data_IF_494253004513
#
_entry.id   IF_494253004513
#
_cell.length_a   1.000
_cell.length_b   1.000
_cell.length_c   1.000
_cell.angle_alpha   90.00
_cell.angle_beta   90.00
_cell.angle_gamma   90.00
#
_symmetry.space_group_name_H-M   'P 1'
#
loop_
_entity.id
_entity.type
_entity.pdbx_description
1 polymer ?
#
# COMPACT_ATOMS: atom_id res chain seq x y z
N UNK A 1 -28.93 3.00 23.45
CA UNK A 1 -28.04 3.56 22.73
C UNK A 1 -26.91 4.34 22.92
N UNK A 2 -25.40 3.61 22.79
CA UNK A 2 -24.17 4.94 23.70
C UNK A 2 -23.72 4.77 22.43
N UNK A 3 -22.80 5.79 22.19
CA UNK A 3 -22.39 5.85 20.70
C UNK A 3 -20.67 5.74 21.19
N UNK A 4 -20.10 4.99 21.13
CA UNK A 4 -18.60 4.74 21.19
C UNK A 4 -17.92 5.85 20.42
N UNK A 5 -17.45 7.06 21.03
CA UNK A 5 -16.79 7.73 20.35
C UNK A 5 -15.21 6.89 20.33
N UNK A 6 -14.67 6.34 19.67
CA UNK A 6 -13.39 6.03 19.20
C UNK A 6 -12.36 7.46 20.00
N UNK A 7 -11.70 7.50 20.64
CA UNK A 7 -10.65 8.82 21.40
C UNK A 7 -9.44 8.58 20.14
N UNK A 8 -9.35 9.41 19.70
CA UNK A 8 -8.22 10.07 19.06
C UNK A 8 -7.41 9.50 19.84
N UNK A 9 -5.71 8.56 19.16
CA UNK A 9 -4.86 8.38 20.25
C UNK A 9 -4.05 9.44 20.72
N UNK A 10 -3.66 9.44 21.62
CA UNK A 10 -2.76 10.92 22.13
C UNK A 10 -1.53 10.80 21.10
N UNK A 11 -0.58 12.15 20.89
CA UNK A 11 0.12 11.96 20.22
C UNK A 11 1.21 11.18 20.63
N UNK A 12 2.29 10.31 20.48
CA UNK A 12 2.87 9.28 20.91
C UNK A 12 2.78 8.15 21.12
N UNK A 13 0.96 7.86 20.57
CA UNK A 13 0.59 6.38 21.46
C UNK A 13 0.68 5.20 20.14
N UNK A 14 0.52 5.76 18.90
CA UNK A 14 0.78 4.96 18.11
C UNK A 14 1.99 5.09 17.05
N UNK A 15 2.05 3.69 16.00
CA UNK A 15 3.32 3.42 15.51
C UNK A 15 3.94 4.16 14.90
N UNK A 16 3.29 5.40 14.00
CA UNK A 16 3.73 6.16 13.40
C UNK A 16 4.17 7.56 13.46
N UNK A 17 3.84 7.24 15.10
CA UNK A 17 4.71 8.63 15.79
C UNK A 17 5.62 8.16 16.36
N UNK A 18 6.25 6.74 16.53
CA UNK A 18 7.53 6.36 17.19
C UNK A 18 8.60 6.50 16.57
N UNK A 19 10.10 6.97 17.18
CA UNK A 19 11.15 6.72 16.01
C UNK A 19 11.27 5.24 15.59
N UNK A 20 11.23 4.84 16.77
CA UNK A 20 11.25 2.81 16.86
C UNK A 20 11.22 2.14 15.78
N UNK A 21 9.45 2.29 15.21
CA UNK A 21 8.95 2.02 13.95
C UNK A 21 9.35 2.72 12.77
N UNK A 22 9.10 4.10 12.98
CA UNK A 22 9.44 4.95 11.78
C UNK A 22 10.83 4.84 10.98
N UNK A 23 12.25 5.25 11.78
CA UNK A 23 13.05 5.09 11.22
C UNK A 23 13.45 3.92 10.75
N UNK A 24 13.68 2.75 10.93
CA UNK A 24 13.78 1.76 10.08
C UNK A 24 12.95 1.49 8.57
N UNK A 25 11.44 1.97 8.67
CA UNK A 25 10.68 1.93 7.54
C UNK A 25 11.05 2.98 6.51
N UNK A 26 11.83 4.47 7.19
CA UNK A 26 11.56 4.95 6.10
C UNK A 26 13.50 5.29 5.38
N UNK A 27 14.62 5.04 6.40
CA UNK A 27 15.46 4.85 5.91
C UNK A 27 16.01 4.76 5.03
N UNK A 28 15.46 3.45 4.05
CA UNK A 28 16.43 2.94 2.86
C UNK A 28 16.09 3.94 1.77
N UNK A 29 14.49 4.03 1.82
CA UNK A 29 13.57 4.83 1.11
C UNK A 29 14.41 6.30 0.79
N UNK A 30 14.08 6.97 2.08
CA UNK A 30 14.53 8.24 1.83
C UNK A 30 15.79 8.70 1.80
N UNK A 31 17.12 7.40 1.98
CA UNK A 31 18.48 7.49 1.31
C UNK A 31 18.19 7.29 -0.08
N UNK A 32 17.60 6.26 -0.51
CA UNK A 32 17.45 6.04 -2.13
C UNK A 32 17.14 7.33 -3.36
N UNK A 33 15.64 8.16 -2.52
CA UNK A 33 14.49 9.00 -3.60
C UNK A 33 14.73 10.13 -2.92
N UNK A 34 15.39 10.10 -1.80
CA UNK A 34 16.01 11.69 -1.53
C UNK A 34 14.49 12.88 -2.06
N UNK A 35 14.56 14.01 -2.16
CA UNK A 35 13.69 14.60 -2.19
C UNK A 35 12.31 14.72 -3.40
N UNK A 36 12.64 13.32 -3.68
CA UNK A 36 11.23 12.65 -5.02
C UNK A 36 10.02 11.99 -4.03
N UNK A 37 10.44 11.78 -2.56
CA UNK A 37 9.84 11.07 -1.61
C UNK A 37 9.71 12.52 -0.37
N UNK A 38 8.32 12.73 0.42
CA UNK A 38 7.60 13.44 1.00
C UNK A 38 6.94 13.07 1.70
N UNK A 39 7.34 12.72 3.15
CA UNK A 39 6.46 12.94 4.24
C UNK A 39 5.29 13.79 4.75
N UNK A 40 3.97 13.59 5.40
CA UNK A 40 3.17 14.60 5.77
C UNK A 40 2.44 13.64 6.99
N UNK A 41 2.43 13.96 8.05
CA UNK A 41 2.04 13.92 8.99
C UNK A 41 1.18 14.07 10.35
N UNK A 42 -0.29 13.47 10.34
CA UNK A 42 -0.61 14.00 11.12
C UNK A 42 -1.53 13.50 12.39
N UNK A 43 -1.93 13.52 13.74
CA UNK A 43 -2.30 13.25 15.00
C UNK A 43 -2.90 11.77 14.27
N UNK A 44 -2.92 10.95 13.37
CA UNK A 44 -3.92 9.86 13.26
C UNK A 44 -3.13 9.00 11.98
N UNK A 45 -2.42 9.73 11.16
CA UNK A 45 -2.14 9.18 10.00
C UNK A 45 -0.76 10.01 9.50
N UNK A 46 -0.02 8.92 8.75
CA UNK A 46 1.77 9.08 8.06
C UNK A 46 1.32 8.47 6.46
N UNK A 47 1.15 9.39 6.03
CA UNK A 47 1.63 9.36 4.26
C UNK A 47 2.77 9.89 3.69
N UNK A 48 3.11 8.52 2.82
CA UNK A 48 4.34 9.30 1.91
C UNK A 48 3.50 9.33 0.63
N UNK A 49 4.61 10.39 -0.22
CA UNK A 49 4.27 10.78 -1.46
C UNK A 49 5.65 10.45 -2.31
N UNK A 50 5.62 9.30 -3.23
CA UNK A 50 6.26 9.56 -4.19
C UNK A 50 6.16 10.30 -5.37
N UNK A 51 7.01 11.00 -5.64
CA UNK A 51 6.33 12.03 -6.65
C UNK A 51 6.78 11.32 -8.47
N UNK A 52 6.88 10.24 -8.08
CA UNK A 52 7.46 9.76 -9.90
C UNK A 52 8.18 8.08 -9.62
N UNK A 53 7.24 7.10 -9.03
CA UNK A 53 8.16 5.86 -9.34
C UNK A 53 7.82 5.11 -10.93
N UNK A 54 9.41 4.57 -11.00
CA UNK A 54 9.47 4.05 -12.87
C UNK A 54 8.58 2.38 -12.55
N UNK A 55 7.75 2.23 -13.28
CA UNK A 55 7.44 0.80 -13.27
C UNK A 55 7.76 0.42 -15.22
N UNK A 56 8.21 -1.10 -14.30
CA UNK A 56 8.65 -1.52 -15.70
C UNK A 56 8.04 -1.49 -17.09
N UNK A 57 8.30 -1.19 -18.68
CA UNK A 57 7.35 -0.77 -19.62
C UNK A 57 6.66 0.58 -19.59
N UNK A 58 6.52 1.39 -18.57
CA UNK A 58 5.97 2.57 -19.01
C UNK A 58 7.45 3.75 -19.18
N UNK A 59 6.45 4.78 -20.08
CA UNK A 59 8.04 5.85 -19.72
C UNK A 59 7.75 6.90 -19.07
N UNK A 60 6.51 6.74 -18.55
CA UNK A 60 5.82 8.02 -17.22
C UNK A 60 6.39 7.37 -15.83
N UNK A 61 6.17 8.36 -14.61
CA UNK A 61 6.39 8.14 -13.74
C UNK A 61 5.32 8.26 -13.21
N UNK A 62 5.16 7.33 -12.01
CA UNK A 62 3.56 7.20 -11.49
C UNK A 62 4.42 7.64 -10.36
N UNK A 63 3.03 8.67 -9.99
CA UNK A 63 2.86 8.97 -8.27
C UNK A 63 2.19 7.89 -7.63
N UNK A 64 2.62 7.86 -6.10
CA UNK A 64 2.14 6.75 -5.50
C UNK A 64 2.09 7.80 -3.65
N UNK A 65 1.26 7.39 -3.06
CA UNK A 65 0.91 7.54 -1.96
C UNK A 65 0.86 6.54 -1.15
N UNK A 66 1.66 6.46 0.03
CA UNK A 66 1.41 5.26 0.64
C UNK A 66 1.06 5.84 2.62
N UNK A 67 -0.07 5.14 2.62
CA UNK A 67 -0.44 5.83 3.76
C UNK A 67 -0.70 4.63 5.35
N UNK A 68 -0.46 4.89 6.30
CA UNK A 68 -0.63 4.49 7.75
C UNK A 68 -1.91 4.95 8.30
N UNK A 69 -2.26 4.13 9.22
CA UNK A 69 -3.54 5.09 10.09
C UNK A 69 -2.93 4.59 11.48
N UNK A 70 -3.06 5.54 12.41
CA UNK A 70 -3.60 4.58 14.01
C UNK A 70 -4.71 4.12 14.33
N UNK A 71 -5.88 4.24 13.67
CA UNK A 71 -7.31 3.55 13.18
C UNK A 71 -7.92 3.33 11.79
N UNK A 72 -6.93 2.37 11.01
CA UNK A 72 -7.53 2.32 9.70
C UNK A 72 -9.18 2.45 9.55
N UNK A 73 -9.98 3.31 8.71
CA UNK A 73 -11.10 3.28 8.44
C UNK A 73 -11.67 2.36 7.70
N UNK A 74 -10.50 1.07 7.51
CA UNK A 74 -10.99 0.26 6.66
C UNK A 74 -10.75 -1.21 7.33
N UNK A 75 -11.03 -2.61 6.51
CA UNK A 75 -10.50 -3.78 7.01
C UNK A 75 -9.40 -4.22 7.24
N UNK A 76 -8.57 -4.51 8.37
CA UNK A 76 -7.31 -5.12 8.19
C UNK A 76 -7.25 -6.54 8.28
N UNK A 77 -8.57 -6.92 8.13
CA UNK A 77 -8.39 -8.70 7.94
C UNK A 77 -7.88 -9.18 9.46
N UNK A 78 -7.42 -8.68 10.33
CA UNK A 78 -6.28 -9.19 11.73
C UNK A 78 -5.26 -8.64 11.22
N UNK A 79 -4.53 -8.24 10.75
CA UNK A 79 -3.60 -7.63 10.40
C UNK A 79 -3.32 -6.44 11.06
N UNK A 80 -2.25 -6.06 11.39
CA UNK A 80 -1.41 -5.34 12.55
C UNK A 80 -1.51 -3.51 11.11
N UNK A 81 -2.26 -2.81 11.45
CA UNK A 81 -2.39 -1.64 10.98
C UNK A 81 -1.06 -0.78 10.32
N UNK A 82 0.59 -1.09 11.19
CA UNK A 82 1.57 -0.64 10.95
C UNK A 82 1.43 -1.86 9.21
N UNK A 83 1.28 -3.02 9.48
CA UNK A 83 1.63 -4.24 8.16
C UNK A 83 0.48 -4.46 7.39
N UNK A 84 -0.27 -3.13 7.25
CA UNK A 84 -0.92 -3.00 6.65
C UNK A 84 -2.19 -1.80 5.88
N UNK A 85 -0.84 -1.06 4.97
CA UNK A 85 -0.95 0.41 4.92
C UNK A 85 -1.71 -0.04 3.31
N UNK A 86 -2.34 1.51 3.08
CA UNK A 86 -3.05 1.60 1.98
C UNK A 86 -2.16 2.25 0.93
N UNK A 87 -1.69 1.61 -0.38
CA UNK A 87 -1.04 2.08 -0.79
C UNK A 87 -1.63 2.79 -2.33
N UNK A 88 -1.44 3.90 -3.13
CA UNK A 88 -2.49 4.11 -4.56
C UNK A 88 -1.57 4.69 -5.17
N UNK A 89 -1.79 4.51 -6.55
CA UNK A 89 -1.21 4.74 -7.83
C UNK A 89 -2.66 4.57 -8.62
N UNK A 90 -2.46 5.25 -9.85
CA UNK A 90 -3.34 5.43 -10.62
C UNK A 90 -4.74 5.20 -10.85
N UNK A 91 -5.32 6.07 -9.38
CA UNK A 91 -6.66 5.99 -8.83
C UNK A 91 -7.45 6.22 -10.11
N UNK A 92 -8.75 5.51 -10.09
CA UNK A 92 -9.69 4.73 -11.28
C UNK A 92 -9.16 3.99 -12.05
N UNK A 93 -8.30 3.43 -12.46
CA UNK A 93 -7.62 2.50 -13.76
C UNK A 93 -8.05 1.33 -13.03
N UNK A 94 -8.84 0.41 -13.88
CA UNK A 94 -9.35 -0.82 -13.86
C UNK A 94 -8.34 -1.89 -13.34
N UNK A 95 -8.36 -2.63 -12.48
CA UNK A 95 -7.46 -3.77 -11.91
C UNK A 95 -8.38 -4.73 -11.33
N UNK A 96 -8.47 -5.86 -11.30
CA UNK A 96 -8.60 -6.95 -10.68
C UNK A 96 -7.88 -7.12 -8.95
N UNK A 97 -6.33 -6.27 -9.18
CA UNK A 97 -5.95 -6.48 -7.96
C UNK A 97 -6.37 -5.20 -6.96
N UNK A 98 -7.39 -4.15 -6.81
CA UNK A 98 -7.81 -3.16 -6.18
C UNK A 98 -9.10 -3.62 -4.99
N UNK A 99 -8.63 -2.51 -4.00
CA UNK A 99 -9.98 -2.60 -2.71
C UNK A 99 -10.67 -1.78 -3.13
N UNK A 100 -11.69 -2.14 -2.54
CA UNK A 100 -13.00 -0.63 -3.02
C UNK A 100 -12.60 0.65 -2.97
N UNK A 101 -11.27 1.10 -1.81
CA UNK A 101 -11.21 2.67 -1.99
C UNK A 101 -10.08 2.80 -3.08
N UNK A 102 -10.03 2.04 -4.20
CA UNK A 102 -8.75 2.07 -5.30
C UNK A 102 -7.14 1.85 -4.39
N UNK A 103 -7.33 1.40 -3.79
CA UNK A 103 -5.88 1.46 -3.18
C UNK A 103 -5.73 0.06 -3.80
N UNK A 104 -4.47 -0.38 -3.93
CA UNK A 104 -3.49 -1.50 -4.35
C UNK A 104 -3.90 -2.72 -3.44
N UNK A 105 -4.04 -4.06 -3.95
CA UNK A 105 -4.10 -5.33 -3.51
C UNK A 105 -3.06 -5.91 -3.79
N UNK A 106 -1.94 -5.24 -2.93
CA UNK A 106 -0.32 -5.88 -3.00
C UNK A 106 -0.26 -7.51 -2.77
N UNK A 107 -1.21 -8.25 -1.85
CA UNK A 107 -0.73 -9.66 -1.42
C UNK A 107 -2.17 -9.61 -0.76
N UNK A 108 -2.66 -11.11 -0.25
CA UNK A 108 -3.40 -11.38 0.26
C UNK A 108 -3.51 -11.55 1.32
N UNK A 109 -4.49 -11.17 2.52
CA UNK A 109 -4.55 -10.73 3.90
C UNK A 109 -4.05 -11.93 4.90
N UNK A 110 -4.53 -13.05 4.40
CA UNK A 110 -4.27 -14.85 5.10
C UNK A 110 -2.74 -15.08 4.48
N UNK A 111 -2.65 -14.30 3.66
CA UNK A 111 -0.55 -15.39 3.54
C UNK A 111 -0.24 -14.84 4.58
N UNK A 112 1.13 -16.38 4.93
CA UNK A 112 1.62 -16.18 5.93
C UNK A 112 2.42 -14.63 5.59
N UNK A 113 3.44 -14.59 7.05
CA UNK A 113 4.25 -12.97 6.94
C UNK A 113 5.47 -13.14 5.68
N UNK A 114 5.84 -13.91 5.69
CA UNK A 114 6.96 -14.05 4.77
C UNK A 114 6.70 -14.04 3.05
N UNK A 115 5.22 -14.01 2.89
CA UNK A 115 4.38 -14.19 1.79
C UNK A 115 3.76 -12.25 1.08
N UNK A 116 3.49 -11.43 2.43
CA UNK A 116 3.22 -10.44 2.47
C UNK A 116 4.63 -9.66 2.44
N UNK A 117 4.15 -7.97 2.49
CA UNK A 117 5.02 -6.87 3.30
C UNK A 117 4.37 -6.80 4.23
N UNK A 118 5.77 -6.68 5.02
CA UNK A 118 5.51 -5.93 6.87
C UNK A 118 6.63 -4.70 7.12
N UNK A 119 6.13 -4.16 7.85
CA UNK A 119 6.72 -2.59 7.94
C UNK A 119 8.26 -2.89 8.29
N UNK A 120 8.86 -4.13 8.62
CA UNK A 120 10.24 -4.77 8.88
C UNK A 120 11.42 -4.39 7.99
N UNK A 121 10.35 -4.76 6.73
CA UNK A 121 10.71 -4.85 5.20
C UNK A 121 10.89 -3.50 4.59
N UNK A 122 10.26 -2.37 5.42
CA UNK A 122 10.66 -0.92 5.20
C UNK A 122 9.94 -0.77 3.92
N UNK A 123 9.85 1.34 3.76
CA UNK A 123 8.91 1.90 2.78
C UNK A 123 9.70 1.41 1.35
N UNK A 124 11.01 1.39 1.16
CA UNK A 124 11.80 0.78 -0.25
C UNK A 124 11.26 -0.44 -0.45
N UNK A 125 11.11 -1.39 0.08
CA UNK A 125 10.82 -2.66 -0.45
C UNK A 125 8.93 -2.93 -0.76
N UNK A 126 8.60 -1.65 -0.11
CA UNK A 126 6.89 -1.79 -0.32
C UNK A 126 6.66 -0.91 -1.40
N UNK A 127 7.69 0.24 -2.01
CA UNK A 127 7.99 1.12 -3.42
C UNK A 127 8.30 -0.24 -4.50
N UNK A 128 8.90 -1.15 -4.10
CA UNK A 128 9.69 -1.90 -5.20
C UNK A 128 8.34 -2.71 -5.18
N UNK A 129 7.60 -3.49 -4.48
CA UNK A 129 6.57 -4.31 -4.81
C UNK A 129 5.35 -3.35 -5.30
N UNK A 130 5.47 -2.01 -5.24
CA UNK A 130 4.32 -1.08 -6.04
C UNK A 130 4.67 -1.08 -7.27
N UNK A 131 5.91 -1.08 -7.39
CA UNK A 131 6.46 -1.00 -9.13
C UNK A 131 5.81 -2.65 -10.16
N UNK A 132 6.05 -3.30 -8.95
CA UNK A 132 5.72 -5.08 -9.72
C UNK A 132 4.56 -4.94 -10.48
N UNK A 133 3.76 -4.57 -8.80
CA UNK A 133 2.28 -4.84 -9.37
C UNK A 133 1.42 -3.94 -9.96
N UNK A 134 2.20 -2.42 -10.59
CA UNK A 134 1.77 -1.72 -11.58
C UNK A 134 1.88 -2.63 -12.72
N UNK A 135 3.10 -2.99 -13.01
CA UNK A 135 3.36 -3.54 -14.41
C UNK A 135 2.70 -4.75 -14.72
N UNK A 136 1.93 -5.41 -13.14
CA UNK A 136 1.21 -6.62 -13.65
C UNK A 136 -0.45 -6.05 -14.00
N UNK A 137 -0.59 -5.33 -13.28
CA UNK A 137 -1.87 -4.62 -13.88
C UNK A 137 -1.92 -3.84 -14.91
N UNK A 138 -0.71 -3.34 -15.86
CA UNK A 138 -0.40 -3.31 -17.50
C UNK A 138 -0.68 -4.46 -18.04
N UNK A 139 0.26 -5.74 -17.60
CA UNK A 139 -0.06 -6.41 -18.23
C UNK A 139 -1.49 -7.28 -18.81
N UNK A 140 -2.07 -7.33 -17.42
CA UNK A 140 -3.50 -7.63 -17.46
C UNK A 140 -4.22 -6.82 -18.23
N UNK A 141 -4.24 -5.07 -18.33
CA UNK A 141 -4.98 -4.48 -18.72
C UNK A 141 -4.80 -4.95 -20.50
N UNK A 142 -3.45 -4.79 -21.13
CA UNK A 142 -2.98 -4.79 -22.21
C UNK A 142 -3.28 -6.46 -22.77
N UNK A 143 -3.38 -7.37 -22.04
CA UNK A 143 -3.74 -9.10 -23.09
C UNK A 143 -5.35 -8.94 -22.77
N UNK A 144 -5.93 -8.45 -22.12
CA UNK A 144 -7.64 -8.34 -22.40
C UNK A 144 -8.69 -8.16 -20.94
N UNK A 145 -8.02 -7.19 -20.21
CA UNK A 145 -8.49 -6.57 -18.70
C UNK A 145 -9.89 -8.10 -18.14
N UNK A 146 -10.77 -6.79 -17.95
CA UNK A 146 -12.11 -7.74 -17.33
C UNK A 146 -12.31 -9.08 -18.05
N UNK A 147 -12.02 -8.93 -18.87
CA UNK A 147 -12.86 -10.40 -19.81
C UNK A 147 -11.71 -11.29 -20.34
N UNK A 148 -10.57 -10.87 -20.70
CA UNK A 148 -9.43 -12.19 -21.08
C UNK A 148 -8.13 -11.69 -20.27
N UNK A 149 -7.58 -10.64 -19.88
CA UNK A 149 -6.41 -10.41 -18.97
C UNK A 149 -5.72 -11.50 -18.11
N UNK A 150 -4.40 -11.53 -18.21
CA UNK A 150 -3.29 -12.11 -17.88
C UNK A 150 -3.00 -11.79 -16.99
N UNK A 151 -2.84 -12.63 -15.77
CA UNK A 151 -1.82 -12.14 -14.69
C UNK A 151 -0.63 -12.75 -14.02
N UNK A 152 0.38 -12.35 -14.45
CA UNK A 152 1.88 -13.29 -14.29
C UNK A 152 2.20 -13.46 -13.01
N UNK A 153 1.93 -13.15 -11.95
CA UNK A 153 1.81 -13.41 -10.35
C UNK A 153 1.22 -14.52 -10.00
N UNK A 154 1.45 -14.78 -8.95
CA UNK A 154 0.72 -15.40 -7.72
C UNK A 154 -0.55 -14.57 -8.24
N UNK A 155 -2.05 -16.00 -7.60
CA UNK A 155 -3.05 -15.06 -6.98
C UNK A 155 -3.71 -16.21 -6.15
N UNK A 156 -4.14 -15.02 -4.95
CA UNK A 156 -4.84 -15.91 -4.38
C UNK A 156 -6.53 -15.82 -4.80
N UNK A 157 -7.68 -16.59 -4.46
CA UNK A 157 -8.80 -17.50 -4.59
C UNK A 157 -9.44 -15.67 -4.18
N UNK A 158 -9.52 -14.36 -6.00
CA UNK A 158 -10.51 -13.37 -5.52
C UNK A 158 -11.57 -13.09 -6.54
N UNK A 159 -12.51 -12.93 -5.76
CA UNK A 159 -14.04 -12.66 -6.54
C UNK A 159 -14.84 -14.03 -5.72
N UNK A 160 -16.27 -13.64 -5.86
CA UNK A 160 -17.47 -15.08 -5.38
C UNK A 160 -17.12 -15.80 -7.04
N UNK A 161 -17.23 -16.62 -6.10
CA UNK A 161 -17.05 -18.00 -7.29
C UNK A 161 -18.56 -17.70 -8.17
N UNK A 162 -18.76 -17.80 -9.64
CA UNK A 162 -19.99 -17.43 -10.16
C UNK A 162 -20.93 -18.59 -9.23
#
# INVERSE_FOLDING_TARGET
>A
MGCLTTASPRAGEWFGSRPSWRLPVERDAMRYYGSLLTVNQTANTLTYIHAGLRVSGRRELVPVAVEFYANPPYKTYGLDPADYPRVFADRGAASKHRMPDDSLCLYYADDPANRRWTSDQGLLNLLDLTGDHLFLEDYWRTTGGVHKGQWLGPEAPHGVAP
#
